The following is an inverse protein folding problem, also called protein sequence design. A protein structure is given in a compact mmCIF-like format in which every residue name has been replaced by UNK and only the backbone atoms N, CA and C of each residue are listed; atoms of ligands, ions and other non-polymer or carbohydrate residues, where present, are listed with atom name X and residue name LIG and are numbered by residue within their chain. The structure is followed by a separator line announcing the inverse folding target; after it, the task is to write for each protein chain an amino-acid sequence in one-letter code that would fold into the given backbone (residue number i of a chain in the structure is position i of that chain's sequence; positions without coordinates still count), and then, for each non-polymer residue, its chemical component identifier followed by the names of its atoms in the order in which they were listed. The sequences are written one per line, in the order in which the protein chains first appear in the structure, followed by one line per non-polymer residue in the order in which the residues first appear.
data_IF_235252905720
#
_entry.id   IF_235252905720
#
_cell.length_a   1.000
_cell.length_b   1.000
_cell.length_c   1.000
_cell.angle_alpha   90.00
_cell.angle_beta   90.00
_cell.angle_gamma   90.00
#
_symmetry.space_group_name_H-M   'P 1'
#
loop_
_entity.id
_entity.type
_entity.pdbx_description
1 polymer ?
#
# COMPACT_ATOMS: atom_id res chain seq x y z
N UNK A 1 -25.06 8.34 -37.26
CA UNK A 1 -24.88 8.29 -35.18
C UNK A 1 -24.43 6.17 -35.81
N UNK A 2 -23.29 6.38 -35.61
CA UNK A 2 -23.15 4.88 -35.61
C UNK A 2 -23.53 4.08 -34.60
N UNK A 3 -24.31 3.24 -34.36
CA UNK A 3 -24.64 2.67 -33.00
C UNK A 3 -23.09 2.21 -32.25
N UNK A 4 -22.96 2.80 -30.61
CA UNK A 4 -21.95 2.32 -29.87
C UNK A 4 -21.81 1.16 -29.73
N UNK A 5 -22.75 -0.13 -30.28
CA UNK A 5 -22.59 -0.96 -30.00
C UNK A 5 -21.52 -1.86 -31.28
N UNK A 6 -21.54 -0.93 -32.52
CA UNK A 6 -20.66 -0.84 -33.37
C UNK A 6 -19.51 -0.37 -33.19
N UNK A 7 -19.34 0.43 -33.02
CA UNK A 7 -17.62 1.48 -32.58
C UNK A 7 -16.93 0.73 -31.48
N UNK A 8 -17.82 0.33 -30.37
CA UNK A 8 -16.60 -0.81 -29.54
C UNK A 8 -16.03 -1.91 -30.07
N UNK A 9 -17.17 -2.80 -31.27
CA UNK A 9 -16.19 -3.87 -31.40
C UNK A 9 -15.51 -3.43 -32.68
N UNK A 10 -15.07 -2.78 -33.16
CA UNK A 10 -14.01 -1.98 -33.75
C UNK A 10 -12.77 -1.39 -32.93
N UNK A 11 -12.60 -1.18 -31.16
CA UNK A 11 -11.57 -1.19 -30.91
C UNK A 11 -11.03 -2.04 -29.90
N UNK A 12 -10.12 -1.52 -29.49
CA UNK A 12 -8.73 -2.76 -29.06
C UNK A 12 -8.79 -2.28 -28.02
N UNK A 13 -9.10 -3.22 -27.04
CA UNK A 13 -8.84 -2.68 -25.28
C UNK A 13 -7.60 -2.99 -24.82
N UNK A 14 -6.51 -2.64 -25.58
CA UNK A 14 -5.35 -2.73 -25.29
C UNK A 14 -4.51 -1.43 -25.38
N UNK A 15 -5.32 -0.78 -26.14
CA UNK A 15 -4.47 0.49 -26.01
C UNK A 15 -5.96 1.47 -24.90
N UNK A 16 -5.53 2.42 -24.81
CA UNK A 16 -6.35 3.82 -24.40
C UNK A 16 -6.73 4.27 -25.52
N UNK A 17 -8.09 4.67 -24.95
CA UNK A 17 -9.71 5.17 -26.07
C UNK A 17 -9.65 6.48 -25.63
N UNK A 18 -9.99 7.36 -26.21
CA UNK A 18 -10.45 8.34 -25.97
C UNK A 18 -12.11 8.40 -25.78
N UNK A 19 -12.50 10.07 -25.36
CA UNK A 19 -13.92 10.35 -25.01
C UNK A 19 -14.59 10.07 -26.78
N UNK A 20 -13.66 11.29 -27.73
CA UNK A 20 -14.12 11.03 -29.27
C UNK A 20 -14.22 9.77 -30.03
N UNK A 21 -13.43 8.88 -29.33
CA UNK A 21 -13.80 7.34 -30.02
C UNK A 21 -14.48 6.63 -29.51
N UNK A 22 -14.76 6.98 -27.97
CA UNK A 22 -16.11 6.47 -27.64
C UNK A 22 -17.79 6.94 -28.06
N UNK A 23 -17.64 7.96 -28.74
CA UNK A 23 -18.92 8.64 -29.80
C UNK A 23 -19.09 9.98 -29.07
N UNK A 24 -18.48 10.57 -27.77
CA UNK A 24 -18.25 11.74 -26.86
C UNK A 24 -19.12 11.64 -25.78
N UNK A 25 -18.94 12.60 -25.00
CA UNK A 25 -19.40 12.96 -23.49
C UNK A 25 -20.68 12.15 -23.36
N UNK A 26 -21.77 12.49 -24.13
CA UNK A 26 -23.33 12.34 -23.97
C UNK A 26 -23.73 11.24 -24.70
N UNK A 27 -22.42 10.75 -25.60
CA UNK A 27 -22.58 9.11 -25.77
C UNK A 27 -22.52 8.52 -24.71
N UNK A 28 -21.44 8.62 -23.80
CA UNK A 28 -20.55 7.90 -22.59
C UNK A 28 -22.21 7.79 -21.71
N UNK A 29 -22.34 9.27 -21.25
CA UNK A 29 -23.43 9.39 -20.04
C UNK A 29 -24.71 8.71 -19.96
N UNK A 30 -25.46 8.63 -22.21
CA UNK A 30 -26.57 8.14 -21.81
C UNK A 30 -26.55 6.70 -21.91
N UNK A 31 -25.07 5.74 -21.73
CA UNK A 31 -25.28 4.33 -22.48
C UNK A 31 -24.05 3.79 -21.13
N UNK A 32 -24.25 4.34 -20.14
CA UNK A 32 -23.68 3.60 -18.86
C UNK A 32 -24.00 2.10 -18.42
N UNK A 33 -24.85 1.66 -18.74
CA UNK A 33 -25.48 0.30 -18.94
C UNK A 33 -24.92 -0.65 -19.92
N UNK A 34 -24.94 -0.01 -20.82
CA UNK A 34 -24.60 -0.84 -22.42
C UNK A 34 -22.99 -0.60 -21.93
N UNK A 35 -22.01 0.13 -21.43
CA UNK A 35 -20.49 -0.17 -21.54
C UNK A 35 -20.26 -0.99 -20.16
N UNK A 36 -21.11 -0.84 -19.06
CA UNK A 36 -21.15 -1.88 -18.05
C UNK A 36 -21.12 -3.48 -18.62
N UNK A 37 -22.52 -3.53 -19.16
CA UNK A 37 -23.07 -4.95 -19.84
C UNK A 37 -21.44 -5.30 -21.06
N UNK A 38 -20.75 -4.48 -21.52
CA UNK A 38 -19.85 -4.79 -22.65
C UNK A 38 -17.99 -5.04 -22.11
N UNK A 39 -18.08 -4.63 -20.87
CA UNK A 39 -16.64 -4.67 -20.01
C UNK A 39 -15.83 -2.95 -20.48
N UNK A 40 -16.95 -2.18 -21.06
CA UNK A 40 -16.31 -0.93 -21.58
C UNK A 40 -16.35 0.05 -20.19
N UNK A 41 -16.92 -0.29 -19.64
CA UNK A 41 -17.23 1.10 -18.34
C UNK A 41 -15.99 1.55 -17.66
N UNK A 42 -14.75 0.90 -17.22
CA UNK A 42 -13.41 1.06 -16.75
C UNK A 42 -12.54 1.95 -18.06
N UNK A 43 -12.65 1.52 -19.16
CA UNK A 43 -12.42 2.49 -20.44
C UNK A 43 -12.82 3.45 -20.34
N UNK A 44 -13.98 4.07 -20.34
CA UNK A 44 -14.83 5.25 -20.41
C UNK A 44 -14.68 6.32 -19.52
N UNK A 45 -14.71 5.62 -18.45
CA UNK A 45 -14.25 6.36 -16.99
C UNK A 45 -12.58 6.59 -17.02
N UNK A 46 -11.73 5.84 -17.29
CA UNK A 46 -10.19 6.30 -17.62
C UNK A 46 -10.17 7.33 -18.81
N UNK A 47 -10.94 7.10 -19.75
CA UNK A 47 -10.88 8.26 -21.02
C UNK A 47 -11.12 9.62 -20.80
N UNK A 48 -12.47 9.75 -19.74
CA UNK A 48 -13.64 11.00 -18.65
C UNK A 48 -12.03 11.20 -18.11
N UNK A 49 -11.60 10.56 -17.12
CA UNK A 49 -10.57 11.18 -15.88
C UNK A 49 -9.14 11.99 -16.83
N UNK A 50 -8.44 11.13 -17.63
CA UNK A 50 -7.63 11.66 -18.64
C UNK A 50 -7.79 12.78 -19.28
N UNK A 51 -9.16 13.02 -19.91
CA UNK A 51 -9.61 14.07 -20.88
C UNK A 51 -10.24 15.25 -19.63
N UNK A 52 -10.14 14.92 -18.78
CA UNK A 52 -11.25 16.02 -17.58
C UNK A 52 -10.99 17.40 -17.95
N UNK A 53 -9.75 18.00 -17.89
CA UNK A 53 -9.36 19.37 -18.38
C UNK A 53 -9.86 19.66 -19.79
N UNK A 54 -10.20 19.30 -20.45
CA UNK A 54 -11.42 19.43 -22.02
C UNK A 54 -12.17 18.69 -22.00
N UNK A 55 -13.27 17.97 -20.89
CA UNK A 55 -14.46 17.88 -20.93
C UNK A 55 -15.43 19.41 -21.01
N UNK A 56 -16.74 19.46 -21.74
CA UNK A 56 -17.60 20.48 -21.55
C UNK A 56 -18.26 20.24 -20.62
N UNK A 57 -18.57 19.49 -20.18
CA UNK A 57 -19.66 19.25 -19.28
C UNK A 57 -19.37 18.61 -17.81
N UNK A 58 -18.54 18.52 -16.80
CA UNK A 58 -17.49 18.05 -15.62
C UNK A 58 -18.89 17.58 -15.32
N UNK A 59 -19.78 18.27 -14.63
CA UNK A 59 -21.39 17.73 -13.71
C UNK A 59 -21.20 16.49 -14.00
N UNK A 60 -21.97 16.50 -15.39
CA UNK A 60 -22.41 15.02 -15.84
C UNK A 60 -21.02 14.05 -15.56
N UNK A 61 -19.80 14.13 -16.24
CA UNK A 61 -18.56 13.64 -16.16
C UNK A 61 -18.83 12.84 -14.38
N UNK A 62 -18.78 13.86 -13.50
CA UNK A 62 -18.46 14.09 -12.20
C UNK A 62 -19.40 12.49 -11.67
N UNK A 63 -21.19 12.96 -12.01
CA UNK A 63 -22.18 12.55 -11.86
C UNK A 63 -22.21 10.94 -12.21
N UNK A 64 -21.74 10.59 -13.71
CA UNK A 64 -21.47 9.42 -14.40
C UNK A 64 -20.10 8.81 -13.50
N UNK A 65 -19.26 9.77 -13.34
CA UNK A 65 -17.94 8.91 -12.49
C UNK A 65 -18.69 8.00 -11.26
N UNK A 66 -19.33 8.71 -10.22
CA UNK A 66 -19.90 8.34 -9.08
C UNK A 66 -21.16 7.14 -9.17
N UNK A 67 -22.10 7.58 -10.46
CA UNK A 67 -23.04 6.43 -10.85
C UNK A 67 -22.40 5.44 -11.33
N UNK A 68 -21.01 5.08 -11.75
CA UNK A 68 -20.51 4.04 -12.05
C UNK A 68 -20.18 3.39 -11.43
N UNK A 69 -19.41 4.30 -10.15
CA UNK A 69 -18.76 3.45 -8.98
C UNK A 69 -20.09 2.46 -8.09
N UNK A 70 -21.33 3.72 -8.23
CA UNK A 70 -22.15 2.97 -7.32
C UNK A 70 -23.39 1.58 -7.74
N UNK A 71 -23.12 1.71 -9.63
CA UNK A 71 -23.58 0.32 -9.96
C UNK A 71 -22.84 -0.46 -10.18
N UNK A 72 -21.37 -0.70 -9.54
CA UNK A 72 -20.34 -1.35 -10.23
C UNK A 72 -20.75 -2.81 -9.65
N UNK A 73 -20.04 -3.84 -10.07
CA UNK A 73 -20.05 -5.25 -9.20
C UNK A 73 -18.57 -5.23 -8.25
N UNK A 74 -18.15 -5.61 -7.75
CA UNK A 74 -17.29 -5.64 -7.18
C UNK A 74 -15.70 -6.06 -8.27
N UNK A 75 -15.44 -6.67 -8.75
CA UNK A 75 -14.49 -6.77 -10.02
C UNK A 75 -14.80 -4.84 -10.51
N UNK A 76 -15.41 -4.34 -10.67
CA UNK A 76 -15.36 -3.65 -11.74
C UNK A 76 -15.41 -2.18 -10.73
N UNK A 77 -15.28 -2.42 -9.40
CA UNK A 77 -15.45 -1.23 -8.61
C UNK A 77 -14.27 -0.83 -8.16
N UNK A 78 -12.77 -2.07 -8.24
CA UNK A 78 -11.84 -1.85 -8.05
C UNK A 78 -10.71 -1.41 -8.81
N UNK A 79 -11.43 -1.60 -10.42
CA UNK A 79 -10.85 -0.67 -11.56
C UNK A 79 -11.23 0.35 -11.30
N UNK A 80 -11.97 0.54 -10.96
CA UNK A 80 -12.85 1.64 -11.24
C UNK A 80 -12.13 2.66 -10.30
N UNK A 81 -12.29 2.26 -8.68
CA UNK A 81 -11.63 2.91 -7.87
C UNK A 81 -9.97 3.30 -8.05
N UNK A 82 -9.32 2.62 -8.53
CA UNK A 82 -7.94 2.60 -9.01
C UNK A 82 -7.65 3.93 -10.26
N UNK A 83 -8.49 4.14 -11.09
CA UNK A 83 -8.74 5.02 -12.39
C UNK A 83 -8.94 6.19 -11.60
N UNK A 84 -10.16 6.12 -10.83
CA UNK A 84 -10.65 7.81 -10.34
C UNK A 84 -9.56 8.26 -9.30
N UNK A 85 -8.72 7.37 -8.25
CA UNK A 85 -8.04 7.49 -7.02
C UNK A 85 -6.75 8.41 -8.19
N UNK A 86 -6.47 7.81 -9.21
CA UNK A 86 -5.26 8.16 -9.83
C UNK A 86 -5.54 9.77 -10.90
N UNK A 87 -7.08 9.99 -10.76
CA UNK A 87 -7.05 11.50 -11.79
C UNK A 87 -7.24 12.59 -10.70
N UNK A 88 -5.95 13.82 -10.80
CA UNK A 88 -5.92 14.48 -9.90
C UNK A 88 -6.85 15.74 -10.40
N UNK A 89 -7.05 16.00 -11.96
CA UNK A 89 -8.53 16.99 -11.88
C UNK A 89 -9.79 16.35 -12.81
N UNK A 90 -9.93 14.92 -12.12
CA UNK A 90 -11.56 14.61 -11.54
C UNK A 90 -11.65 14.69 -10.30
N UNK A 91 -10.54 14.59 -9.35
CA UNK A 91 -10.55 14.23 -7.75
C UNK A 91 -10.84 15.43 -7.34
N UNK A 92 -10.43 16.74 -7.93
CA UNK A 92 -10.68 17.81 -7.57
C UNK A 92 -12.14 18.44 -7.43
N UNK A 93 -12.77 17.99 -8.38
CA UNK A 93 -14.44 18.24 -8.58
C UNK A 93 -15.16 17.35 -8.59
N UNK A 94 -15.06 15.99 -8.19
CA UNK A 94 -15.27 14.79 -7.36
C UNK A 94 -15.39 14.15 -6.29
N UNK A 95 -14.34 14.56 -5.57
CA UNK A 95 -13.86 14.33 -4.45
C UNK A 95 -15.14 13.94 -3.06
N UNK A 96 -15.78 14.99 -3.33
CA UNK A 96 -16.45 15.46 -2.24
C UNK A 96 -17.39 14.20 -2.27
N UNK A 97 -18.17 14.06 -3.66
CA UNK A 97 -19.64 13.03 -4.01
C UNK A 97 -18.81 11.87 -4.35
N UNK A 98 -17.46 11.08 -4.37
CA UNK A 98 -16.92 10.21 -4.38
C UNK A 98 -16.82 9.53 -2.76
N UNK A 99 -16.47 10.56 -1.91
CA UNK A 99 -16.66 10.35 -0.79
C UNK A 99 -18.06 10.13 0.33
N UNK A 100 -18.86 11.11 -0.41
CA UNK A 100 -20.31 10.32 -0.34
C UNK A 100 -20.85 9.47 -0.36
N UNK A 101 -20.46 8.99 -1.01
CA UNK A 101 -20.98 7.47 -1.90
C UNK A 101 -20.20 6.77 -0.47
N UNK A 102 -19.32 6.58 -0.65
CA UNK A 102 -17.97 5.17 0.51
C UNK A 102 -18.70 5.75 1.30
N UNK A 103 -19.16 6.87 2.23
CA UNK A 103 -19.74 6.93 3.42
C UNK A 103 -20.68 6.18 3.62
N UNK A 104 -21.84 5.81 2.19
CA UNK A 104 -23.07 5.20 1.93
C UNK A 104 -22.98 3.39 2.38
N UNK A 105 -21.90 3.37 1.70
CA UNK A 105 -21.15 2.09 1.84
C UNK A 105 -20.90 1.18 2.93
N UNK A 106 -19.91 2.19 3.78
CA UNK A 106 -19.71 2.23 4.75
C UNK A 106 -21.05 1.71 5.81
N UNK A 107 -22.25 1.55 5.60
CA UNK A 107 -22.95 1.21 6.52
C UNK A 107 -24.09 -0.39 6.04
N UNK A 108 -23.48 -0.65 4.74
CA UNK A 108 -23.18 -2.24 4.75
C UNK A 108 -21.80 -2.87 5.43
N UNK A 109 -22.32 -4.39 5.42
CA UNK A 109 -21.74 -5.42 5.95
C UNK A 109 -20.92 -6.79 5.68
N UNK A 110 -20.46 -6.04 4.01
CA UNK A 110 -19.59 -7.05 2.91
C UNK A 110 -18.54 -6.81 2.10
N UNK A 111 -18.29 -7.37 1.29
CA UNK A 111 -16.79 -7.00 0.99
C UNK A 111 -16.79 -5.66 0.03
N UNK A 112 -17.93 -5.28 0.08
CA UNK A 112 -18.06 -4.07 -1.20
C UNK A 112 -17.46 -3.05 0.26
N UNK A 113 -17.72 -3.36 1.15
CA UNK A 113 -17.59 -2.19 2.70
C UNK A 113 -16.16 -2.00 2.53
N UNK A 114 -15.57 -2.97 2.60
CA UNK A 114 -13.85 -3.15 2.85
C UNK A 114 -13.43 -2.79 1.42
N UNK A 115 -13.48 -2.79 0.33
CA UNK A 115 -12.55 -2.16 -0.62
C UNK A 115 -13.50 -0.36 -1.10
N UNK A 116 -14.95 0.18 -0.37
CA UNK A 116 -15.15 1.28 -0.52
C UNK A 116 -14.31 1.87 0.70
N UNK A 117 -13.73 1.40 1.82
CA UNK A 117 -12.66 1.77 2.84
C UNK A 117 -11.34 2.20 2.24
N UNK A 118 -10.86 0.43 1.52
CA UNK A 118 -9.64 0.87 1.37
C UNK A 118 -9.67 2.53 0.07
N UNK A 119 -10.48 2.56 -0.57
CA UNK A 119 -10.59 4.04 -1.37
C UNK A 119 -10.78 5.41 -0.52
N UNK A 120 -11.67 5.01 0.11
CA UNK A 120 -11.99 5.75 1.37
C UNK A 120 -10.60 6.48 2.27
N UNK A 121 -9.24 5.29 2.08
CA UNK A 121 -8.34 5.58 3.14
C UNK A 121 -7.23 5.94 2.28
N UNK A 122 -7.58 5.63 1.21
CA UNK A 122 -6.37 6.05 -0.68
C UNK A 122 -6.47 8.05 0.03
N UNK A 123 -7.96 8.11 -0.70
CA UNK A 123 -8.23 9.28 -0.87
C UNK A 123 -7.60 10.56 0.63
N UNK A 124 -7.87 9.52 1.61
CA UNK A 124 -7.85 10.49 2.90
C UNK A 124 -6.30 10.84 3.26
N UNK A 125 -5.40 9.45 2.36
CA UNK A 125 -3.63 9.46 2.90
C UNK A 125 -3.45 10.38 1.72
N UNK A 126 -4.12 10.33 0.62
CA UNK A 126 -4.04 11.88 -0.12
C UNK A 126 -4.14 12.83 0.10
N UNK A 127 -4.94 13.57 1.19
CA UNK A 127 -5.42 14.40 1.74
C UNK A 127 -6.88 14.88 1.16
N UNK A 128 -7.24 14.34 0.42
CA UNK A 128 -8.87 14.33 -0.65
C UNK A 128 -9.98 14.52 0.86
N UNK A 129 -9.53 14.23 1.45
CA UNK A 129 -10.80 14.15 2.89
C UNK A 129 -10.61 13.65 4.25
N UNK A 130 -11.07 13.48 5.10
CA UNK A 130 -10.52 13.87 6.59
C UNK A 130 -10.48 11.91 7.05
N UNK A 131 -9.25 12.14 7.54
CA UNK A 131 -8.60 11.14 7.68
C UNK A 131 -9.18 11.00 9.12
N UNK A 132 -10.08 11.54 10.18
CA UNK A 132 -10.29 11.15 11.45
C UNK A 132 -11.53 9.99 11.02
N UNK A 133 -12.45 10.54 10.34
CA UNK A 133 -13.50 9.72 9.40
C UNK A 133 -13.47 8.40 9.46
N UNK A 134 -11.74 8.26 8.87
CA UNK A 134 -11.94 6.88 7.97
C UNK A 134 -11.45 6.46 8.89
N UNK A 135 -10.41 6.60 10.13
CA UNK A 135 -9.45 6.09 10.84
C UNK A 135 -10.99 5.69 11.68
N UNK A 136 -12.30 6.06 12.22
CA UNK A 136 -12.69 5.61 12.83
C UNK A 136 -14.03 4.52 12.33
N UNK A 137 -13.81 4.75 10.82
CA UNK A 137 -15.05 3.60 9.85
C UNK A 137 -13.56 2.52 10.47
N UNK A 138 -12.62 2.51 9.89
CA UNK A 138 -11.47 0.95 9.95
C UNK A 138 -12.01 0.52 11.11
N UNK A 139 -11.21 1.21 12.52
CA UNK A 139 -11.50 0.37 14.08
C UNK A 139 -13.02 0.15 13.91
N UNK A 140 -13.82 0.46 13.36
CA UNK A 140 -15.10 0.35 13.70
C UNK A 140 -15.73 -1.12 13.07
N UNK A 141 -15.37 -1.07 11.80
CA UNK A 141 -14.98 -2.16 10.71
C UNK A 141 -14.50 -3.75 11.36
N UNK A 142 -13.07 -2.90 11.75
CA UNK A 142 -12.20 -4.42 12.33
C UNK A 142 -13.07 -4.86 13.51
N UNK A 143 -13.60 -4.16 14.59
CA UNK A 143 -14.15 -4.63 15.41
C UNK A 143 -15.03 -5.56 15.22
N UNK A 144 -16.20 -4.76 14.65
CA UNK A 144 -17.31 -5.57 14.11
C UNK A 144 -17.09 -6.96 13.48
N UNK A 145 -16.45 -6.98 12.42
CA UNK A 145 -15.79 -8.18 11.70
C UNK A 145 -15.46 -9.30 12.44
N UNK A 146 -14.32 -8.91 13.91
CA UNK A 146 -13.76 -9.49 15.06
C UNK A 146 -14.54 -10.30 15.69
N UNK A 147 -15.75 -9.15 15.93
CA UNK A 147 -17.18 -10.01 17.12
C UNK A 147 -18.24 -10.43 16.06
N UNK A 148 -18.02 -10.63 14.63
CA UNK A 148 -18.74 -11.37 14.29
C UNK A 148 -18.04 -12.75 13.71
N UNK A 149 -17.02 -13.21 14.34
CA UNK A 149 -16.09 -14.07 13.59
C UNK A 149 -15.91 -14.37 12.28
N UNK A 150 -16.03 -13.02 11.81
CA UNK A 150 -15.25 -12.89 10.20
C UNK A 150 -14.00 -12.52 10.05
N UNK A 151 -13.68 -13.46 8.80
CA UNK A 151 -11.83 -13.55 8.27
C UNK A 151 -11.78 -11.66 8.23
N UNK A 152 -10.57 -11.08 8.22
CA UNK A 152 -10.75 -10.02 7.50
C UNK A 152 -10.42 -9.95 5.98
N UNK A 153 -10.97 -8.99 5.08
CA UNK A 153 -10.46 -9.12 3.67
C UNK A 153 -9.10 -8.62 3.44
N UNK A 154 -8.35 -8.87 2.29
CA UNK A 154 -7.21 -8.24 1.94
C UNK A 154 -7.42 -6.65 1.96
N UNK A 155 -8.52 -6.22 1.60
CA UNK A 155 -8.63 -5.04 1.52
C UNK A 155 -9.14 -4.03 2.61
N UNK A 156 -9.03 -5.15 3.82
CA UNK A 156 -9.66 -4.32 5.38
C UNK A 156 -7.92 -4.54 5.89
N UNK A 157 -7.58 -5.29 5.77
CA UNK A 157 -6.46 -5.17 6.38
C UNK A 157 -4.87 -4.34 5.50
N UNK A 158 -5.38 -4.55 4.51
CA UNK A 158 -4.07 -3.48 3.59
C UNK A 158 -4.58 -1.89 3.62
N UNK A 159 -5.83 -1.51 4.33
CA UNK A 159 -6.62 0.04 4.52
C UNK A 159 -6.15 0.01 6.14
N UNK A 160 -6.05 -0.29 7.01
CA UNK A 160 -5.41 -1.20 8.36
C UNK A 160 -3.98 -0.56 8.53
N UNK A 161 -3.65 -1.45 7.81
CA UNK A 161 -1.66 -1.23 7.95
C UNK A 161 -1.85 0.22 6.95
N UNK A 162 -2.05 0.94 6.15
CA UNK A 162 -1.41 2.23 5.64
C UNK A 162 -1.95 2.99 6.48
N UNK A 163 -3.16 3.20 7.04
CA UNK A 163 -3.62 3.97 7.68
C UNK A 163 -2.73 3.79 8.83
N UNK A 164 -2.85 2.92 9.77
CA UNK A 164 -1.51 2.63 11.17
C UNK A 164 0.33 2.82 10.31
N UNK A 165 0.38 2.95 9.34
CA UNK A 165 1.82 3.22 8.90
C UNK A 165 2.07 4.75 9.15
N UNK A 166 0.62 5.72 8.38
CA UNK A 166 0.64 6.90 8.00
C UNK A 166 0.17 7.73 8.96
N UNK A 167 -0.66 7.41 9.89
CA UNK A 167 -1.24 7.91 11.29
C UNK A 167 -0.58 7.60 12.67
N UNK A 168 0.09 6.20 12.63
CA UNK A 168 0.50 5.71 14.20
C UNK A 168 -0.71 6.26 15.13
N UNK A 169 -2.03 5.19 14.52
CA UNK A 169 -3.24 4.86 15.92
C UNK A 169 -3.15 4.12 16.19
N UNK A 170 -3.09 3.29 17.53
CA UNK A 170 -3.43 2.44 18.53
C UNK A 170 -4.82 1.58 18.27
N UNK A 171 -5.58 3.09 17.87
CA UNK A 171 -7.03 1.84 17.38
C UNK A 171 -6.64 0.97 16.01
N UNK A 172 -5.71 1.65 15.05
CA UNK A 172 -6.35 1.17 14.01
C UNK A 172 -4.91 -0.23 14.26
N UNK A 173 -4.04 -0.33 15.25
CA UNK A 173 -3.21 -1.23 15.76
C UNK A 173 -3.99 -2.44 16.24
N UNK A 174 -4.78 -2.14 16.85
CA UNK A 174 -6.20 -2.82 17.62
C UNK A 174 -6.67 -3.52 16.93
N UNK A 175 -6.79 -3.02 16.16
CA UNK A 175 -8.09 -2.95 14.67
C UNK A 175 -7.01 -4.95 14.11
N UNK A 176 -5.95 -4.40 13.44
CA UNK A 176 -4.83 -5.41 13.25
C UNK A 176 -4.27 -6.52 14.21
N UNK A 177 -4.41 -6.21 15.64
CA UNK A 177 -4.45 -7.76 16.55
C UNK A 177 -5.13 -8.10 16.76
N UNK A 178 -6.68 -7.87 16.42
CA UNK A 178 -7.74 -8.25 16.87
C UNK A 178 -7.76 -9.87 15.22
N UNK A 179 -7.15 -9.51 14.72
CA UNK A 179 -7.06 -10.73 13.36
C UNK A 179 -5.88 -11.57 13.40
N UNK A 180 -4.93 -10.94 13.90
CA UNK A 180 -3.51 -11.57 14.12
C UNK A 180 -3.28 -12.89 15.63
N UNK A 181 -4.82 -12.25 16.37
CA UNK A 181 -4.66 -13.16 17.71
C UNK A 181 -6.39 -13.80 17.96
N UNK A 182 -6.62 -14.08 16.56
CA UNK A 182 -7.79 -14.87 16.70
C UNK A 182 -7.23 -16.20 16.38
N UNK A 183 -8.15 -17.08 16.70
CA UNK A 183 -8.09 -18.84 16.84
C UNK A 183 -7.50 -19.19 15.44
N UNK A 184 -7.94 -18.86 14.02
CA UNK A 184 -7.25 -18.85 12.41
C UNK A 184 -6.97 -17.12 12.82
N UNK A 185 -5.59 -16.98 12.62
CA UNK A 185 -4.63 -15.80 12.85
C UNK A 185 -4.63 -15.67 10.85
N UNK A 186 -5.26 -14.54 11.36
CA UNK A 186 -5.19 -13.88 9.59
C UNK A 186 -3.32 -13.72 9.49
N UNK A 187 -2.67 -14.42 7.99
CA UNK A 187 -1.56 -13.73 8.19
C UNK A 187 -0.91 -12.61 7.72
N UNK A 188 -2.09 -12.01 6.50
CA UNK A 188 -2.22 -10.43 6.35
C UNK A 188 -1.41 -9.64 7.34
N UNK A 189 -3.13 -9.68 8.55
CA UNK A 189 -2.49 -9.02 9.58
C UNK A 189 -1.23 -9.42 10.33
N UNK A 190 -0.36 -10.14 10.57
CA UNK A 190 0.40 -10.51 11.00
C UNK A 190 1.66 -9.69 9.87
N UNK A 191 1.58 -10.29 8.82
CA UNK A 191 2.38 -9.26 8.25
C UNK A 191 2.31 -7.60 8.72
N UNK A 192 1.63 -6.88 8.64
CA UNK A 192 1.37 -5.65 9.07
C UNK A 192 2.08 -5.50 10.01
N UNK A 193 1.60 -6.02 11.43
CA UNK A 193 2.35 -6.08 12.47
C UNK A 193 3.96 -5.95 12.41
N UNK A 194 4.15 -7.04 12.01
CA UNK A 194 5.90 -7.47 11.42
C UNK A 194 6.43 -6.40 11.20
N UNK A 195 5.69 -5.64 10.13
CA UNK A 195 6.28 -4.30 9.03
C UNK A 195 5.88 -3.40 9.93
N UNK A 196 4.90 -2.69 10.91
CA UNK A 196 5.07 -2.02 11.93
C UNK A 196 6.27 -2.08 12.79
N UNK A 197 6.59 -3.28 13.29
CA UNK A 197 7.61 -3.19 14.15
C UNK A 197 9.27 -3.17 13.55
N UNK A 198 9.39 -3.29 12.33
CA UNK A 198 10.81 -3.05 11.28
C UNK A 198 10.70 -1.27 11.88
N UNK A 199 9.52 -0.80 11.43
CA UNK A 199 9.69 0.91 11.54
C UNK A 199 9.78 1.27 12.63
N UNK A 200 9.24 0.68 13.57
CA UNK A 200 9.72 1.07 15.38
C UNK A 200 10.91 0.72 15.52
N UNK A 201 11.70 0.12 15.21
CA UNK A 201 12.93 -0.32 15.59
C UNK A 201 14.10 0.82 14.44
N UNK A 202 13.91 1.28 13.06
CA UNK A 202 14.16 2.30 12.74
C UNK A 202 13.88 3.19 13.31
N UNK A 203 12.46 3.92 13.92
CA UNK A 203 12.69 5.19 14.77
C UNK A 203 12.94 4.76 16.38
N UNK A 204 13.81 3.77 16.46
CA UNK A 204 14.02 3.57 18.52
C UNK A 204 15.31 4.34 18.40
N UNK A 205 15.08 5.58 20.03
CA UNK A 205 16.42 6.34 20.64
C UNK A 205 17.32 5.58 21.09
N UNK A 206 17.44 3.96 21.36
CA UNK A 206 18.08 2.75 21.19
C UNK A 206 18.33 1.78 20.67
N UNK A 207 20.00 1.38 20.56
CA UNK A 207 19.92 -0.35 20.20
C UNK A 207 19.20 -1.06 20.58
N UNK A 208 19.06 -0.99 21.95
CA UNK A 208 18.41 -2.21 22.76
C UNK A 208 16.87 -2.54 22.43
N UNK A 209 16.43 -0.84 22.52
CA UNK A 209 14.89 -0.73 21.81
C UNK A 209 14.60 -1.39 20.33
N UNK A 210 15.71 -0.83 19.39
CA UNK A 210 15.75 -1.21 18.20
C UNK A 210 15.47 -2.70 18.07
N UNK A 211 16.44 -3.46 19.05
CA UNK A 211 16.70 -5.28 19.08
C UNK A 211 15.07 -5.29 19.66
N UNK A 212 14.52 -4.77 20.25
CA UNK A 212 13.51 -5.45 20.61
C UNK A 212 12.24 -5.20 19.75
N UNK A 213 12.46 -4.60 19.15
CA UNK A 213 11.28 -4.15 17.81
C UNK A 213 11.76 -5.56 17.05
N UNK A 214 13.09 -5.54 16.71
CA UNK A 214 13.23 -6.52 15.51
C UNK A 214 12.93 -7.74 16.03
N UNK A 215 13.38 -8.00 17.01
CA UNK A 215 12.51 -9.46 17.72
C UNK A 215 11.30 -9.77 17.76
N UNK A 216 10.49 -8.71 17.92
CA UNK A 216 8.86 -8.64 17.42
C UNK A 216 8.62 -8.67 16.19
N UNK A 217 9.00 -8.49 15.13
CA UNK A 217 8.96 -8.10 14.05
C UNK A 217 9.39 -9.75 13.48
N UNK A 218 10.34 -10.41 13.82
CA UNK A 218 10.58 -12.02 13.85
C UNK A 218 9.37 -12.86 14.20
N UNK A 219 8.86 -12.69 15.72
CA UNK A 219 7.78 -12.89 16.16
C UNK A 219 7.03 -13.15 15.14
N UNK A 220 5.94 -12.00 14.48
CA UNK A 220 4.99 -11.72 13.61
C UNK A 220 4.93 -12.65 12.29
N UNK A 221 6.27 -12.46 12.04
CA UNK A 221 6.72 -12.64 10.58
C UNK A 221 6.70 -14.53 10.45
N UNK A 222 7.35 -15.15 11.71
CA UNK A 222 7.28 -16.56 11.81
C UNK A 222 5.49 -17.11 11.90
N UNK A 223 4.92 -16.22 12.74
CA UNK A 223 3.77 -16.77 12.84
C UNK A 223 2.73 -16.89 11.52
N UNK A 224 3.28 -15.58 10.72
CA UNK A 224 2.61 -15.31 9.21
C UNK A 224 2.72 -16.46 8.22
N UNK A 225 4.10 -16.65 8.74
CA UNK A 225 4.80 -18.36 7.67
C UNK A 225 3.98 -19.26 7.93
N UNK A 226 3.63 -19.49 9.48
CA UNK A 226 2.53 -21.02 9.38
C UNK A 226 1.81 -21.18 9.16
N UNK A 227 1.08 -20.10 8.03
CA UNK A 227 0.14 -19.87 7.57
C UNK A 227 0.48 -20.15 5.59
N UNK A 228 -0.14 -20.64 4.71
CA UNK A 228 -0.28 -20.36 3.82
C UNK A 228 1.28 -20.71 2.65
N UNK A 229 2.12 -21.00 3.41
CA UNK A 229 3.46 -21.56 2.90
C UNK A 229 4.09 -20.09 2.53
N UNK A 230 3.85 -19.07 2.94
CA UNK A 230 4.21 -17.64 2.75
C UNK A 230 5.96 -17.21 2.57
N UNK A 231 6.49 -17.62 1.34
CA UNK A 231 7.01 -16.82 0.90
C UNK A 231 8.07 -15.87 1.51
N UNK A 232 6.97 -15.31 1.12
CA UNK A 232 7.43 -13.72 2.12
C UNK A 232 7.94 -13.46 3.08
N UNK A 233 6.49 -14.13 3.97
CA UNK A 233 7.04 -13.69 5.56
C UNK A 233 7.94 -15.06 5.99
N UNK A 234 8.05 -15.78 5.19
CA UNK A 234 9.87 -16.84 5.87
C UNK A 234 10.72 -15.51 5.22
N UNK A 235 11.12 -15.07 3.92
CA UNK A 235 12.20 -14.27 4.08
C UNK A 235 12.10 -13.02 5.18
N UNK A 236 10.98 -12.54 5.39
CA UNK A 236 10.82 -11.63 6.38
C UNK A 236 11.40 -11.91 7.89
N UNK A 237 10.92 -12.86 8.05
CA UNK A 237 11.37 -13.83 9.52
C UNK A 237 12.54 -14.02 9.58
N UNK A 238 13.33 -14.40 8.70
CA UNK A 238 14.41 -14.71 8.06
C UNK A 238 15.78 -13.59 8.80
N UNK A 239 15.46 -12.71 7.88
CA UNK A 239 16.63 -11.77 7.70
C UNK A 239 15.65 -10.67 9.20
N UNK A 240 14.95 -10.53 9.74
CA UNK A 240 14.81 -10.13 11.14
C UNK A 240 15.53 -10.79 12.42
N UNK A 241 15.31 -12.22 11.71
CA UNK A 241 16.17 -13.10 13.03
C UNK A 241 17.50 -12.81 13.28
N UNK A 242 17.78 -12.64 11.71
CA UNK A 242 19.32 -12.67 11.03
C UNK A 242 19.96 -11.60 12.28
N UNK A 243 18.84 -10.08 12.02
CA UNK A 243 19.66 -8.95 12.36
C UNK A 243 19.87 -9.03 13.71
N UNK A 244 18.57 -9.60 14.50
CA UNK A 244 18.73 -9.67 15.91
C UNK A 244 19.18 -10.50 16.32
N UNK A 245 20.04 -11.29 15.70
CA UNK A 245 20.90 -12.40 16.33
C UNK A 245 22.45 -11.58 16.64
N UNK A 246 22.58 -11.12 15.28
CA UNK A 246 23.74 -10.26 15.09
C UNK A 246 23.78 -8.88 16.23
N UNK A 247 22.83 -8.11 16.23
CA UNK A 247 22.69 -6.81 17.31
C UNK A 247 23.17 -7.71 18.84
N UNK A 248 22.50 -8.92 19.02
CA UNK A 248 22.39 -9.59 19.95
C UNK A 248 24.20 -9.93 20.80
N UNK A 249 24.79 -9.94 19.67
CA UNK A 249 26.73 -10.21 20.09
C UNK A 249 26.90 -11.80 19.60
N UNK A 250 26.09 -12.55 18.56
CA UNK A 250 26.65 -13.80 17.91
C UNK A 250 26.61 -13.24 16.24
N UNK A 251 27.99 -13.92 15.62
CA UNK A 251 28.66 -13.31 14.36
C UNK A 251 27.20 -14.12 13.21
N UNK A 252 27.15 -13.42 12.27
CA UNK A 252 26.43 -13.69 10.96
C UNK A 252 27.96 -14.39 10.17
N UNK A 253 27.08 -15.66 9.33
CA UNK A 253 28.16 -16.55 8.63
C UNK A 253 27.81 -16.24 7.53
N UNK A 254 28.69 -16.93 6.52
CA UNK A 254 28.53 -17.03 5.54
C UNK A 254 27.15 -18.00 4.55
N UNK A 255 27.26 -19.08 5.59
CA UNK A 255 25.70 -19.66 5.11
C UNK A 255 24.79 -18.71 5.38
N UNK A 256 24.48 -17.93 6.38
CA UNK A 256 23.22 -17.12 6.81
C UNK A 256 23.02 -16.35 5.50
N UNK A 257 23.94 -15.39 4.63
CA UNK A 257 24.12 -14.84 3.75
C UNK A 257 23.50 -15.70 2.77
N UNK A 258 23.97 -16.71 2.34
CA UNK A 258 23.42 -17.47 1.30
C UNK A 258 21.70 -18.25 1.59
N UNK A 259 21.79 -18.43 2.49
CA UNK A 259 19.56 -18.49 2.70
C UNK A 259 19.50 -17.30 2.85
N UNK A 260 19.61 -16.37 3.06
CA UNK A 260 18.84 -14.90 3.09
C UNK A 260 18.89 -14.60 1.07
N UNK A 261 20.01 -14.83 0.68
CA UNK A 261 19.83 -14.61 -0.66
C UNK A 261 18.92 -15.29 -1.60
N UNK A 262 18.64 -16.57 -1.38
CA UNK A 262 18.10 -18.25 -2.07
C UNK A 262 16.38 -17.49 -1.81
N UNK A 263 16.35 -17.24 -0.64
CA UNK A 263 15.09 -16.98 0.05
C UNK A 263 14.63 -15.57 -0.95
N UNK A 264 14.84 -14.53 -0.47
CA UNK A 264 15.03 -13.08 -1.67
C UNK A 264 14.42 -13.79 -2.72
N UNK A 265 15.65 -14.47 -3.48
CA UNK A 265 14.99 -15.13 -4.66
C UNK A 265 13.81 -15.59 -5.32
N UNK A 266 13.67 -16.67 -4.45
CA UNK A 266 12.17 -17.16 -4.05
C UNK A 266 11.44 -16.23 -4.35
N UNK A 267 11.26 -15.41 -2.90
CA UNK A 267 9.80 -14.22 -2.76
C UNK A 267 9.94 -13.40 -4.39
N UNK A 268 11.21 -12.93 -4.56
CA UNK A 268 11.08 -11.93 -5.58
C UNK A 268 10.64 -12.82 -7.47
N UNK A 269 10.79 -13.60 -7.33
CA UNK A 269 10.23 -14.39 -8.84
C UNK A 269 8.66 -15.14 -7.86
N UNK A 270 8.51 -14.78 -6.99
CA UNK A 270 6.77 -14.70 -6.79
C UNK A 270 5.94 -13.54 -7.83
N UNK A 271 6.78 -12.29 -7.76
CA UNK A 271 5.48 -11.16 -7.78
C UNK A 271 5.99 -11.51 -9.87
N UNK A 272 6.65 -12.03 -10.53
CA UNK A 272 6.65 -11.67 -11.80
C UNK A 272 5.33 -12.47 -12.17
N UNK A 273 4.65 -11.58 -13.08
CA UNK A 273 3.22 -11.65 -13.61
C UNK A 273 1.97 -10.78 -12.92
N UNK A 274 2.33 -10.90 -11.53
CA UNK A 274 1.46 -10.05 -10.80
C UNK A 274 1.24 -8.99 -10.88
N UNK A 275 0.04 -8.40 -11.44
CA UNK A 275 -0.75 -7.13 -11.85
C UNK A 275 -0.17 -6.03 -10.59
N UNK A 276 0.35 -5.02 -10.79
CA UNK A 276 0.80 -4.14 -9.13
C UNK A 276 0.01 -3.28 -8.77
N UNK A 277 -0.68 -4.03 -7.44
CA UNK A 277 -2.07 -3.10 -6.92
C UNK A 277 -1.18 -1.90 -5.98
N UNK A 278 -2.51 -0.81 -5.27
CA UNK A 278 -1.72 0.47 -4.90
C UNK A 278 -0.99 0.79 -3.61
N UNK A 279 -0.46 -0.26 -3.18
CA UNK A 279 0.44 -0.74 -1.58
C UNK A 279 1.06 -1.96 -2.12
N UNK A 280 2.15 -1.84 -3.07
CA UNK A 280 2.86 -3.02 -2.93
C UNK A 280 4.58 -2.59 -3.26
N UNK A 281 5.22 -3.67 -3.19
CA UNK A 281 6.58 -3.66 -3.85
C UNK A 281 6.64 -3.60 -4.84
N UNK A 282 7.93 -2.04 -5.41
CA UNK A 282 7.95 -1.55 -6.65
C UNK A 282 9.44 -2.01 -7.52
N UNK A 283 10.10 -1.69 -7.90
CA UNK A 283 11.24 -1.67 -9.01
C UNK A 283 12.43 -1.27 -7.76
N UNK A 284 12.27 -0.48 -6.80
CA UNK A 284 13.41 0.12 -5.91
C UNK A 284 13.09 -1.63 -4.70
N UNK A 285 12.43 -2.09 -4.28
CA UNK A 285 12.90 -3.28 -3.79
C UNK A 285 13.60 -4.22 -4.15
N UNK A 286 13.89 -4.47 -5.03
CA UNK A 286 14.99 -6.05 -5.59
C UNK A 286 16.49 -5.05 -5.61
N UNK A 287 16.42 -3.50 -5.46
CA UNK A 287 17.67 -2.78 -5.11
C UNK A 287 17.96 -2.79 -3.67
N UNK A 288 16.97 -2.56 -3.02
CA UNK A 288 16.95 -2.51 -1.46
C UNK A 288 17.43 -4.27 -1.03
N UNK A 289 16.92 -4.82 -1.29
CA UNK A 289 17.14 -6.52 -0.86
C UNK A 289 18.21 -6.20 -1.18
N UNK A 290 18.98 -6.25 -2.39
CA UNK A 290 20.49 -6.50 -2.44
C UNK A 290 21.22 -5.45 -1.90
N UNK A 291 20.90 -4.56 -1.44
CA UNK A 291 21.79 -3.68 -0.64
C UNK A 291 22.17 -4.23 0.67
N UNK A 292 20.78 -4.56 1.04
CA UNK A 292 21.04 -5.30 1.97
C UNK A 292 21.78 -6.61 2.53
N UNK A 293 21.22 -7.49 1.55
CA UNK A 293 22.16 -8.64 1.53
C UNK A 293 23.56 -8.15 1.24
N UNK A 294 23.96 -7.48 0.84
CA UNK A 294 25.40 -6.49 0.57
C UNK A 294 25.93 -6.45 1.86
N UNK A 295 25.54 -5.80 2.85
CA UNK A 295 25.37 -5.09 3.83
C UNK A 295 25.62 -6.47 5.04
N UNK A 296 24.79 -6.77 5.20
CA UNK A 296 24.94 -8.56 6.16
C UNK A 296 26.12 -9.43 5.39
N UNK A 297 26.47 -9.48 3.94
CA UNK A 297 28.07 -10.18 3.48
C UNK A 297 28.98 -9.20 4.17
N UNK A 298 28.89 -7.97 4.30
CA UNK A 298 30.15 -6.88 4.74
C UNK A 298 30.30 -7.40 6.15
N UNK A 299 29.04 -7.82 7.02
CA UNK A 299 28.92 -8.24 7.76
C UNK A 299 29.73 -9.35 8.32
N UNK A 300 29.47 -10.40 7.67
CA UNK A 300 29.88 -11.93 8.03
C UNK A 300 31.44 -11.81 7.62
N UNK A 301 32.01 -11.08 6.68
CA UNK A 301 33.41 -10.49 6.45
C UNK A 301 34.12 -10.28 7.61
N UNK A 302 33.71 -9.29 8.74
CA UNK A 302 34.85 -8.88 9.80
C UNK A 302 34.54 -9.96 11.21
N UNK A 303 35.76 -10.23 11.21
CA UNK A 303 36.19 -11.31 12.85
C UNK A 303 35.93 -10.83 13.75
N UNK A 304 35.17 -9.32 13.87
CA UNK A 304 35.07 -8.22 15.10
C UNK A 304 33.73 -8.03 15.16
N UNK A 305 33.27 -8.13 15.96
CA UNK A 305 31.58 -7.75 16.26
C UNK A 305 31.12 -6.46 16.50
N UNK A 306 31.07 -5.45 15.57
CA UNK A 306 31.27 -3.98 15.93
C UNK A 306 29.60 -3.43 15.67
N UNK A 307 28.93 -3.16 17.24
CA UNK A 307 27.70 -2.56 17.62
C UNK A 307 27.17 -1.50 16.93
N UNK A 308 28.20 -0.91 16.03
CA UNK A 308 27.48 0.04 14.94
C UNK A 308 27.11 -0.46 13.75
N UNK A 309 27.42 -2.11 13.09
CA UNK A 309 27.15 -2.67 11.82
C UNK A 309 25.19 -3.02 12.55
N UNK A 310 25.30 -3.61 13.89
CA UNK A 310 23.86 -3.42 13.74
C UNK A 310 22.39 -2.40 13.32
N UNK A 311 23.05 -1.24 13.52
CA UNK A 311 21.94 -0.20 13.35
C UNK A 311 22.12 0.05 12.24
N UNK A 312 23.13 -0.26 11.65
CA UNK A 312 23.18 0.13 10.02
C UNK A 312 21.95 -1.64 9.59
N UNK A 313 22.49 -2.64 9.62
CA UNK A 313 21.94 -3.52 9.18
C UNK A 313 20.23 -2.99 9.44
N UNK A 314 19.64 -2.61 11.02
CA UNK A 314 18.63 -2.22 11.20
C UNK A 314 17.89 -1.22 9.92
N UNK A 315 18.72 -0.33 9.52
CA UNK A 315 18.67 0.69 8.91
C UNK A 315 18.21 0.26 7.14
N UNK A 316 19.20 -0.43 6.87
CA UNK A 316 18.72 -1.04 5.72
C UNK A 316 17.85 -2.23 5.85
N UNK A 317 16.87 -3.05 6.61
CA UNK A 317 16.12 -3.54 6.80
C UNK A 317 14.74 -2.71 6.56
N UNK A 318 15.01 -1.72 7.36
CA UNK A 318 14.28 -0.33 6.95
C UNK A 318 14.00 0.04 6.10
N UNK A 319 15.02 0.16 4.74
CA UNK A 319 14.66 0.44 3.38
C UNK A 319 14.17 -0.27 2.89
N UNK A 320 14.05 -1.74 3.30
CA UNK A 320 13.19 -2.82 2.79
C UNK A 320 11.74 -2.80 2.45
N UNK A 321 11.41 -2.23 4.06
CA UNK A 321 10.40 -1.96 4.17
C UNK A 321 9.42 -1.08 3.68
N UNK A 322 10.49 0.82 3.75
CA UNK A 322 9.90 0.98 2.92
C UNK A 322 9.60 1.29 1.27
N UNK A 323 10.63 0.49 0.86
CA UNK A 323 10.60 0.22 -0.50
C UNK A 323 8.99 -0.80 -0.94
N UNK A 324 8.71 -1.69 -0.34
CA UNK A 324 8.34 -2.78 -0.26
C UNK A 324 6.61 -2.17 -0.02
N UNK A 325 6.82 -0.97 0.80
CA UNK A 325 5.03 -0.52 1.21
C UNK A 325 5.02 0.95 0.75
N UNK A 326 5.35 1.07 -0.77
CA UNK A 326 5.45 2.19 -1.45
C UNK A 326 3.97 2.02 -1.75
N UNK A 327 3.38 3.61 -1.69
CA UNK A 327 2.08 3.87 -2.10
C UNK A 327 2.05 4.44 -3.46
N UNK A 328 0.84 4.25 -4.28
CA UNK A 328 0.45 4.87 -5.79
C UNK A 328 -0.23 6.05 -5.38
N UNK A 329 -0.52 6.93 -4.94
CA UNK A 329 -1.12 8.01 -4.24
C UNK A 329 -1.25 9.23 -5.47
N UNK A 330 -2.67 10.21 -5.68
CA UNK A 330 -2.30 11.08 -6.24
C UNK A 330 -2.48 12.22 -4.92
N UNK A 331 -1.81 13.20 -4.15
CA UNK A 331 -1.84 13.86 -3.11
C UNK A 331 -2.77 14.96 -4.04
N UNK A 332 -3.53 15.64 -2.77
CA UNK A 332 -4.27 16.92 -2.83
C UNK A 332 -3.15 18.20 -2.70
N UNK A 333 -2.99 18.75 -4.11
CA UNK A 333 -2.09 19.93 -4.20
C UNK A 333 -2.09 20.87 -3.32
N UNK A 334 -3.24 21.00 -2.44
CA UNK A 334 -3.93 21.94 -1.81
C UNK A 334 -2.61 21.51 -0.18
N UNK A 335 -3.08 20.29 -0.27
CA UNK A 335 -2.39 20.19 0.84
C UNK A 335 -0.63 19.70 1.09
N UNK A 336 -0.38 19.92 -0.10
CA UNK A 336 1.15 19.57 -0.33
C UNK A 336 2.19 21.36 0.97
N UNK A 337 2.07 20.69 1.71
CA UNK A 337 3.27 21.66 2.66
C UNK A 337 4.37 20.82 2.85
N UNK A 338 5.61 21.86 2.27
CA UNK A 338 7.21 20.76 2.10
C UNK A 338 7.45 20.16 3.14
N UNK A 339 6.92 19.93 4.21
CA UNK A 339 7.07 18.78 4.86
C UNK A 339 6.78 17.49 4.47
N UNK A 340 5.32 16.86 4.04
CA UNK A 340 5.07 15.91 3.69
C UNK A 340 5.62 15.12 2.71
N UNK A 341 6.55 15.31 2.03
CA UNK A 341 7.81 14.64 1.37
C UNK A 341 9.04 14.62 1.95
N UNK A 342 9.20 13.69 2.67
CA UNK A 342 9.92 12.87 3.40
C UNK A 342 11.05 13.45 2.95
N UNK A 343 11.95 14.68 3.48
CA UNK A 343 13.37 15.19 3.09
C UNK A 343 13.82 14.29 3.28
N UNK A 344 14.84 14.32 1.88
CA UNK A 344 15.82 12.66 1.71
C UNK A 344 16.58 13.18 2.93
N UNK A 345 17.11 12.44 3.58
CA UNK A 345 18.48 12.35 5.06
C UNK A 345 19.65 13.23 4.75
N UNK A 346 19.36 14.09 3.84
CA UNK A 346 20.63 14.93 4.15
C UNK A 346 21.67 14.86 4.80
N UNK A 347 22.80 14.69 4.32
CA UNK A 347 24.63 14.62 4.93
C UNK A 347 24.61 15.50 5.81
N UNK A 348 24.55 15.02 6.98
CA UNK A 348 25.11 16.37 8.22
C UNK A 348 26.47 16.14 7.56
N UNK A 349 26.92 17.23 6.50
CA UNK A 349 28.41 17.25 6.48
C UNK A 349 29.10 18.47 7.41
N UNK A 350 30.09 17.93 8.07
CA UNK A 350 31.29 18.25 8.77
C UNK A 350 31.25 19.68 9.65
N UNK A 351 31.29 19.40 10.53
CA UNK A 351 31.35 21.35 11.42
C UNK A 351 33.34 21.70 11.16
N UNK A 352 33.43 22.81 10.39
CA UNK A 352 34.56 23.07 10.24
C UNK A 352 35.45 23.30 11.71
N UNK A 353 36.46 22.69 12.33
CA UNK A 353 37.30 22.62 13.04
C UNK A 353 37.60 24.50 12.92
N UNK A 354 37.42 25.21 13.98
CA UNK A 354 37.87 26.67 14.38
C UNK A 354 39.11 26.46 15.19
N UNK A 355 40.44 26.48 14.23
CA UNK A 355 41.05 26.48 15.34
C UNK A 355 41.11 28.47 16.23
N UNK A 356 41.54 28.40 17.41
CA UNK A 356 42.19 29.66 18.00
C UNK A 356 43.17 29.49 18.11
N UNK A 357 43.94 30.55 17.67
CA UNK A 357 45.27 30.65 18.38
C UNK A 357 45.29 31.36 19.82
#
# INVERSE_FOLDING_TARGET
MDDMTTLLNGLDLRYAVSVAELGGEEAIYQQGQLLAGQGWLIPAVDALCREWPTLINHENARDFLVEALQEADLFTFDGLADVISLSPAALREAATHVVELLRAFNQSADLRQDMALELWTRLAIGGWCSALEVRAALATRARHAASAGEDASPYLVRSLGAAFDRWNDNELEEGLRLFADAEDSNSDSLMELGFHSIGRAAAAGTLTAALDEMHMATVWFTRAEQDDDRSDAHTFALITGRIHHFGSGNPITPEDVTEVEDSVYTYLSGFVGEEPHWRQPRADTSASWARLISSLAGVADLHQQEWMDAANLIAAAADVYVAHRSLTLVIDPSQVNERTLGAPLAQRGSRPSSSRR
#
